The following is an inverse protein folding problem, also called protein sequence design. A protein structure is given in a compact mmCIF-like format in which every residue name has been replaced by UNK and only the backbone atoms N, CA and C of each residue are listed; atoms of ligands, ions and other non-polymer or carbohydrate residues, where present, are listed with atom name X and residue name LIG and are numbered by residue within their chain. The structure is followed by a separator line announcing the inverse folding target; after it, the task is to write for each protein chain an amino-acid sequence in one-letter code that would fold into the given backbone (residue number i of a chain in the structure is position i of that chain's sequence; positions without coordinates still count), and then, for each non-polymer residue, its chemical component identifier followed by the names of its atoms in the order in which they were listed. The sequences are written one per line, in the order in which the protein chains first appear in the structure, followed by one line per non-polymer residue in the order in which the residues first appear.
data_IF_717167285626
#
_entry.id   IF_717167285626
#
_cell.length_a   1.000
_cell.length_b   1.000
_cell.length_c   1.000
_cell.angle_alpha   90.00
_cell.angle_beta   90.00
_cell.angle_gamma   90.00
#
_symmetry.space_group_name_H-M   'P 1'
#
loop_
_entity.id
_entity.type
_entity.pdbx_description
1 polymer ?
#
# COMPACT_ATOMS: atom_id res chain seq x y z
N UNK A 1 11.43 -53.22 83.87
CA UNK A 1 10.90 -51.82 84.33
C UNK A 1 11.09 -50.61 83.44
N UNK A 2 9.94 -50.49 82.91
CA UNK A 2 9.55 -49.45 81.96
C UNK A 2 8.60 -48.54 82.97
N UNK A 3 8.15 -47.39 82.60
CA UNK A 3 8.54 -46.41 81.61
C UNK A 3 8.62 -45.22 81.76
N UNK A 4 8.56 -43.93 81.00
CA UNK A 4 7.76 -42.65 81.66
C UNK A 4 8.45 -42.23 79.87
N UNK A 5 8.19 -41.95 78.89
CA UNK A 5 8.89 -40.89 77.76
C UNK A 5 7.67 -40.57 76.81
N UNK A 6 6.37 -40.99 77.69
CA UNK A 6 4.78 -40.40 77.10
C UNK A 6 4.04 -39.53 76.87
N UNK A 7 4.26 -38.73 77.54
CA UNK A 7 3.33 -37.32 78.13
C UNK A 7 3.68 -35.90 77.44
N UNK A 8 5.47 -35.67 77.13
CA UNK A 8 5.88 -34.55 76.86
C UNK A 8 5.43 -34.25 75.67
N UNK A 9 5.16 -35.44 74.22
CA UNK A 9 5.22 -35.02 73.46
C UNK A 9 3.80 -34.88 72.98
N UNK A 10 2.50 -34.95 73.23
CA UNK A 10 1.29 -35.02 73.32
C UNK A 10 0.46 -33.45 73.72
N UNK A 11 1.44 -32.55 74.44
CA UNK A 11 1.43 -31.50 75.16
C UNK A 11 1.88 -30.36 74.07
N UNK A 12 2.88 -30.60 73.70
CA UNK A 12 3.36 -29.72 72.47
C UNK A 12 2.38 -29.58 71.30
N UNK A 13 1.90 -30.67 71.10
CA UNK A 13 0.70 -30.66 70.03
C UNK A 13 -0.18 -29.97 70.00
N UNK A 14 -0.84 -29.66 70.79
CA UNK A 14 -2.26 -28.75 71.48
C UNK A 14 -1.84 -27.36 71.50
N UNK A 15 -0.66 -27.18 71.60
CA UNK A 15 -0.07 -25.55 71.89
C UNK A 15 -0.33 -25.13 70.74
N UNK A 16 0.24 -25.74 69.84
CA UNK A 16 0.40 -25.24 68.35
C UNK A 16 -1.05 -25.38 67.50
N UNK A 17 -1.75 -25.60 67.37
CA UNK A 17 -2.95 -26.01 67.00
C UNK A 17 -4.07 -24.38 67.56
N UNK A 18 -3.85 -23.65 67.95
CA UNK A 18 -4.38 -22.32 68.34
C UNK A 18 -4.14 -20.87 67.74
N UNK A 19 -2.86 -21.06 66.78
CA UNK A 19 -2.75 -20.00 66.35
C UNK A 19 -2.22 -19.51 65.07
N UNK A 20 -3.09 -20.30 63.89
CA UNK A 20 -3.52 -19.95 62.69
C UNK A 20 -4.55 -19.47 62.41
N UNK A 21 -5.04 -18.02 62.72
CA UNK A 21 -5.87 -17.23 62.24
C UNK A 21 -5.99 -17.30 60.71
N UNK A 22 -6.78 -17.56 59.95
CA UNK A 22 -6.23 -17.59 58.17
C UNK A 22 -6.31 -16.23 58.62
N UNK A 23 -5.82 -15.41 57.67
CA UNK A 23 -5.50 -13.98 57.09
C UNK A 23 -6.12 -14.18 55.98
N UNK A 24 -7.40 -13.91 55.62
CA UNK A 24 -7.85 -14.15 53.86
C UNK A 24 -6.97 -12.46 53.45
N UNK A 25 -6.26 -12.34 52.75
CA UNK A 25 -5.83 -11.47 52.17
C UNK A 25 -6.34 -11.75 50.83
N UNK A 26 -7.52 -10.90 50.99
CA UNK A 26 -8.63 -10.45 49.33
C UNK A 26 -7.37 -9.50 48.64
N UNK A 27 -6.96 -10.50 47.27
CA UNK A 27 -5.85 -9.88 46.41
C UNK A 27 -6.84 -9.20 45.67
N UNK A 28 -7.69 -8.21 45.36
CA UNK A 28 -8.51 -6.93 44.80
C UNK A 28 -7.08 -6.86 43.63
N UNK A 29 -7.46 -7.98 42.76
CA UNK A 29 -7.11 -7.46 41.26
C UNK A 29 -7.87 -6.31 40.49
N UNK A 30 -7.11 -5.03 40.43
CA UNK A 30 -7.26 -4.00 39.57
C UNK A 30 -7.25 -4.73 38.19
N UNK A 31 -8.24 -5.06 37.56
CA UNK A 31 -8.15 -5.12 36.38
C UNK A 31 -8.38 -3.40 35.37
N UNK A 32 -6.69 -2.90 35.47
CA UNK A 32 -6.66 -1.67 34.25
C UNK A 32 -7.47 -2.14 32.90
N UNK A 33 -8.41 -2.18 32.99
CA UNK A 33 -8.59 -1.63 31.27
C UNK A 33 -8.24 -0.63 30.67
N UNK A 34 -7.23 -1.14 29.71
CA UNK A 34 -6.71 -0.49 28.57
C UNK A 34 -7.83 -0.16 27.72
N UNK A 35 -7.62 0.98 27.24
CA UNK A 35 -8.98 1.33 26.00
C UNK A 35 -8.12 0.83 25.07
N UNK A 36 -8.63 0.14 24.41
CA UNK A 36 -8.01 -0.97 23.28
C UNK A 36 -8.39 0.57 22.13
N UNK A 37 -7.81 0.94 22.25
CA UNK A 37 -7.38 2.22 20.83
C UNK A 37 -7.99 1.14 19.40
N UNK A 38 -9.33 1.59 19.16
CA UNK A 38 -9.86 0.50 18.02
C UNK A 38 -9.31 1.59 16.68
N UNK A 39 -8.56 1.14 16.02
CA UNK A 39 -8.17 2.18 14.86
C UNK A 39 -9.53 1.58 13.94
N UNK A 40 -9.94 2.95 13.27
CA UNK A 40 -10.82 2.66 11.97
C UNK A 40 -10.20 1.23 11.29
N UNK A 41 -11.00 0.52 10.76
CA UNK A 41 -10.79 0.28 9.63
C UNK A 41 -10.69 0.94 8.23
N UNK A 42 -9.58 1.07 7.74
CA UNK A 42 -9.40 1.50 6.26
C UNK A 42 -10.48 1.27 5.46
N UNK A 43 -10.63 2.36 4.22
CA UNK A 43 -12.21 2.29 3.59
C UNK A 43 -11.29 1.56 2.34
N UNK A 44 -11.75 1.01 1.54
CA UNK A 44 -11.34 0.03 0.21
C UNK A 44 -12.55 0.33 -0.90
N UNK A 45 -11.68 0.77 -1.76
CA UNK A 45 -12.08 0.93 -2.75
C UNK A 45 -11.53 0.40 -4.42
N UNK A 46 -12.40 -0.91 -5.01
CA UNK A 46 -11.96 -2.21 -5.43
C UNK A 46 -12.77 -2.21 -6.92
N UNK A 47 -12.63 -2.40 -7.98
CA UNK A 47 -13.32 -3.17 -8.95
C UNK A 47 -12.59 -3.97 -10.18
N UNK A 48 -12.73 -4.55 -10.80
CA UNK A 48 -12.48 -5.43 -11.96
C UNK A 48 -12.72 -5.77 -13.09
N UNK A 49 -12.79 -5.94 -14.25
CA UNK A 49 -13.17 -5.78 -15.22
C UNK A 49 -12.46 -5.87 -16.94
N UNK A 50 -13.40 -5.57 -17.90
CA UNK A 50 -12.61 -5.78 -19.48
C UNK A 50 -12.99 -4.25 -20.01
N UNK A 51 -13.06 -3.29 -19.36
CA UNK A 51 -13.42 -1.82 -19.84
C UNK A 51 -13.41 -0.69 -18.78
N UNK A 52 -12.82 0.53 -19.05
CA UNK A 52 -12.69 1.48 -18.22
C UNK A 52 -13.79 1.60 -17.92
N UNK A 53 -14.92 1.52 -18.14
CA UNK A 53 -16.74 1.92 -17.26
C UNK A 53 -17.31 0.73 -15.90
N UNK A 54 -15.98 -0.26 -16.27
CA UNK A 54 -16.39 -1.62 -15.44
C UNK A 54 -16.09 -1.04 -13.61
N UNK A 55 -14.41 -0.26 -13.68
CA UNK A 55 -14.08 0.64 -12.56
C UNK A 55 -14.48 1.74 -12.56
N UNK A 56 -14.62 2.22 -13.22
CA UNK A 56 -14.95 4.06 -13.54
C UNK A 56 -15.69 4.18 -11.71
N UNK A 57 -16.81 3.59 -11.59
CA UNK A 57 -17.35 4.09 -10.21
C UNK A 57 -16.18 4.02 -8.85
N UNK A 58 -16.04 3.48 -8.71
CA UNK A 58 -15.00 2.54 -7.52
C UNK A 58 -13.70 3.92 -7.76
N UNK A 59 -13.25 4.50 -9.07
CA UNK A 59 -12.26 5.68 -9.28
C UNK A 59 -12.64 6.22 -8.67
N UNK A 60 -13.62 6.70 -8.91
CA UNK A 60 -14.45 8.21 -8.68
C UNK A 60 -14.98 7.67 -7.30
N UNK A 61 -15.60 7.15 -6.34
CA UNK A 61 -15.80 7.22 -4.88
C UNK A 61 -14.36 7.43 -4.14
N UNK A 62 -13.44 6.87 -5.25
CA UNK A 62 -11.94 6.85 -4.56
C UNK A 62 -11.51 8.28 -4.49
N UNK A 63 -11.83 9.01 -5.57
CA UNK A 63 -11.69 10.75 -5.40
C UNK A 63 -12.17 11.00 -4.93
N UNK A 64 -13.43 10.98 -4.64
CA UNK A 64 -14.75 11.78 -3.91
C UNK A 64 -14.22 11.63 -2.44
N UNK A 65 -13.45 10.92 -1.90
CA UNK A 65 -13.21 10.26 -0.61
C UNK A 65 -12.37 11.74 -0.16
N UNK A 66 -11.52 12.02 -1.22
CA UNK A 66 -10.35 13.39 -1.10
C UNK A 66 -10.79 14.18 -1.17
N UNK A 67 -12.36 14.84 -1.31
CA UNK A 67 -12.80 16.25 -1.51
C UNK A 67 -13.12 16.59 -3.11
N UNK A 68 -13.05 15.81 -3.93
CA UNK A 68 -13.29 15.78 -5.24
C UNK A 68 -12.29 16.81 -6.19
N UNK A 69 -11.19 17.55 -5.04
CA UNK A 69 -10.68 18.28 -6.60
C UNK A 69 -9.23 17.73 -6.47
N UNK A 70 -8.88 17.70 -7.61
CA UNK A 70 -7.75 17.66 -8.06
C UNK A 70 -7.07 18.93 -8.20
N UNK A 71 -5.57 18.79 -7.05
CA UNK A 71 -4.43 19.78 -7.02
C UNK A 71 -3.53 20.28 -8.21
N UNK A 72 -3.23 19.21 -8.96
CA UNK A 72 -2.46 19.57 -10.10
C UNK A 72 -1.02 19.03 -9.99
N UNK A 73 -0.27 20.31 -10.41
CA UNK A 73 1.13 20.39 -10.20
C UNK A 73 1.46 21.45 -9.41
N UNK A 74 2.63 21.30 -8.24
CA UNK A 74 3.20 22.00 -7.98
C UNK A 74 1.88 22.98 -6.61
N UNK A 75 2.27 23.69 -5.56
CA UNK A 75 1.68 24.40 -4.29
C UNK A 75 2.01 23.04 -3.24
N UNK A 76 0.80 23.23 -2.30
CA UNK A 76 0.44 22.71 -1.27
C UNK A 76 -0.68 22.93 -0.36
N UNK A 77 -1.37 22.05 -0.42
CA UNK A 77 -2.81 22.47 0.09
C UNK A 77 -3.61 21.58 0.99
N UNK A 78 -4.55 22.56 1.93
CA UNK A 78 -4.93 21.44 3.11
C UNK A 78 -5.62 20.49 2.94
N UNK A 79 -6.59 20.46 1.61
CA UNK A 79 -6.93 19.04 1.43
C UNK A 79 -7.00 19.04 -0.61
N UNK A 80 -7.55 17.96 -0.28
CA UNK A 80 -8.24 17.36 -1.79
C UNK A 80 -6.88 16.31 -2.25
N UNK A 81 -6.63 16.13 -3.93
CA UNK A 81 -6.05 14.94 -4.25
C UNK A 81 -4.96 15.06 -5.13
N UNK A 82 -4.15 14.35 -5.35
CA UNK A 82 -3.03 14.57 -6.47
C UNK A 82 -3.32 13.05 -7.36
N UNK A 83 -2.86 13.28 -8.85
CA UNK A 83 -3.51 12.32 -9.62
C UNK A 83 -1.82 12.37 -10.89
N UNK A 84 -2.10 10.78 -10.72
CA UNK A 84 -0.47 10.67 -12.21
C UNK A 84 -1.39 9.68 -13.41
N UNK A 85 -1.84 10.51 -14.49
CA UNK A 85 -2.19 9.50 -15.31
C UNK A 85 -0.95 9.43 -16.72
N UNK A 86 0.18 10.00 -16.49
CA UNK A 86 1.25 9.49 -17.38
C UNK A 86 1.08 10.38 -18.66
N UNK A 87 0.00 10.83 -18.98
CA UNK A 87 -0.32 11.39 -20.56
C UNK A 87 0.59 12.08 -20.90
N UNK A 88 0.79 13.10 -19.95
CA UNK A 88 1.55 14.62 -20.04
C UNK A 88 3.11 14.02 -20.00
N UNK A 89 3.32 13.15 -19.91
CA UNK A 89 5.18 12.99 -19.61
C UNK A 89 5.65 12.94 -21.00
N UNK A 90 6.65 13.56 -21.42
CA UNK A 90 7.57 14.51 -22.64
C UNK A 90 7.80 12.80 -22.52
N UNK A 91 8.19 12.30 -24.57
CA UNK A 91 8.50 11.32 -25.18
C UNK A 91 10.16 11.29 -25.04
N UNK A 92 10.78 12.10 -24.53
CA UNK A 92 12.32 12.22 -23.64
C UNK A 92 12.33 11.28 -22.75
N UNK A 93 11.21 11.19 -21.67
CA UNK A 93 10.90 10.52 -20.61
C UNK A 93 9.98 9.66 -20.81
N UNK A 94 9.79 8.47 -21.72
CA UNK A 94 9.07 7.88 -22.29
C UNK A 94 9.62 6.68 -22.96
N UNK A 95 8.97 5.21 -23.27
CA UNK A 95 9.46 4.37 -24.18
C UNK A 95 10.40 5.21 -24.97
N UNK A 96 11.27 4.62 -25.73
CA UNK A 96 12.24 3.53 -24.65
C UNK A 96 13.36 4.23 -23.61
N UNK A 97 13.14 5.50 -23.28
CA UNK A 97 14.00 6.73 -22.43
C UNK A 97 12.90 6.11 -20.95
N UNK A 98 14.32 5.96 -20.33
CA UNK A 98 13.71 5.85 -18.59
C UNK A 98 13.26 6.67 -18.33
N UNK A 99 12.23 7.02 -17.14
CA UNK A 99 11.44 7.75 -16.51
C UNK A 99 12.31 7.77 -14.82
N UNK A 100 12.77 9.07 -15.06
CA UNK A 100 13.57 9.81 -13.82
C UNK A 100 12.92 9.18 -12.29
N UNK A 101 13.26 8.53 -11.26
CA UNK A 101 12.47 8.16 -10.07
C UNK A 101 11.95 9.43 -9.48
N UNK A 102 12.42 10.36 -9.89
CA UNK A 102 11.86 11.88 -9.04
C UNK A 102 11.18 12.65 -9.74
N UNK A 103 10.75 12.57 -11.21
CA UNK A 103 10.05 13.70 -12.30
C UNK A 103 8.82 13.58 -11.55
N UNK A 104 7.97 13.11 -10.64
CA UNK A 104 6.84 13.39 -10.47
C UNK A 104 6.94 14.58 -8.66
N UNK A 105 8.47 14.62 -8.76
CA UNK A 105 8.70 15.82 -7.39
C UNK A 105 9.32 16.88 -7.85
N UNK A 106 9.81 16.92 -9.23
CA UNK A 106 10.74 17.90 -9.57
C UNK A 106 10.87 18.30 -10.52
N UNK A 107 10.11 17.37 -11.86
CA UNK A 107 9.97 18.35 -13.05
C UNK A 107 8.52 18.56 -12.93
N UNK A 108 7.41 17.70 -12.62
CA UNK A 108 6.14 17.89 -12.70
C UNK A 108 5.38 17.73 -10.93
N UNK A 109 5.87 18.61 -10.39
CA UNK A 109 5.70 18.37 -9.04
C UNK A 109 4.22 18.18 -8.35
N UNK A 110 4.27 16.49 -8.47
CA UNK A 110 3.20 16.27 -7.60
C UNK A 110 3.13 15.64 -6.11
N UNK A 111 4.37 15.74 -5.77
CA UNK A 111 5.14 15.10 -4.27
C UNK A 111 5.30 13.56 -4.01
N UNK A 112 5.75 13.04 -4.84
CA UNK A 112 6.04 11.62 -5.21
C UNK A 112 7.34 11.79 -5.50
N UNK A 113 8.04 10.31 -5.51
CA UNK A 113 9.35 9.94 -5.95
C UNK A 113 9.67 8.50 -5.88
N UNK A 114 9.55 7.47 -6.87
CA UNK A 114 9.90 6.02 -6.94
C UNK A 114 10.85 5.35 -6.45
N UNK A 115 10.90 4.11 -5.96
CA UNK A 115 11.84 3.22 -6.06
C UNK A 115 11.96 2.14 -6.36
N UNK A 116 12.40 0.84 -6.59
CA UNK A 116 12.50 -0.11 -7.06
C UNK A 116 13.92 -0.94 -7.16
N UNK A 117 13.46 -2.19 -6.45
CA UNK A 117 15.00 -2.90 -6.68
C UNK A 117 15.38 -3.36 -8.45
N UNK A 118 14.74 -2.70 -9.33
CA UNK A 118 15.02 -3.03 -10.48
C UNK A 118 15.77 -2.23 -10.80
N UNK A 119 15.92 -1.92 -12.12
CA UNK A 119 16.77 -1.12 -12.72
C UNK A 119 16.61 0.43 -13.09
N UNK A 120 14.95 0.71 -12.87
CA UNK A 120 14.47 1.95 -12.75
C UNK A 120 12.96 1.64 -13.34
N UNK A 121 12.47 3.09 -13.85
CA UNK A 121 11.49 3.02 -14.66
C UNK A 121 10.71 3.89 -16.10
N UNK A 122 9.90 2.97 -16.56
CA UNK A 122 9.85 3.78 -17.66
C UNK A 122 7.95 3.98 -17.86
N UNK A 123 7.38 4.91 -18.58
CA UNK A 123 6.46 5.78 -19.02
C UNK A 123 6.47 5.18 -20.44
N UNK A 124 4.93 4.23 -20.80
CA UNK A 124 5.14 3.31 -22.22
C UNK A 124 4.94 4.97 -23.33
N UNK A 125 5.06 4.35 -24.55
CA UNK A 125 5.58 5.04 -25.96
C UNK A 125 3.74 4.95 -25.95
N UNK A 126 3.26 6.62 -26.57
CA UNK A 126 2.35 6.35 -27.27
C UNK A 126 2.22 5.80 -28.67
N UNK A 127 0.93 5.64 -29.32
CA UNK A 127 0.91 5.53 -30.27
C UNK A 127 1.65 6.05 -31.64
N UNK A 128 2.66 5.52 -31.91
CA UNK A 128 2.90 6.41 -33.51
C UNK A 128 4.57 6.68 -32.97
N UNK A 129 4.78 6.72 -32.19
CA UNK A 129 6.54 6.91 -30.88
C UNK A 129 6.68 5.45 -31.21
N UNK A 130 8.14 5.59 -31.48
CA UNK A 130 9.77 4.14 -32.18
C UNK A 130 8.70 2.94 -30.95
N UNK A 131 8.14 2.97 -30.13
CA UNK A 131 7.66 1.55 -29.75
C UNK A 131 6.29 1.90 -28.87
N UNK A 132 5.00 1.09 -29.47
CA UNK A 132 3.87 1.18 -28.64
C UNK A 132 3.84 0.45 -27.23
N UNK A 133 3.24 1.08 -26.62
CA UNK A 133 3.50 0.66 -25.37
C UNK A 133 4.88 0.08 -24.82
N UNK A 134 5.59 -0.50 -24.39
CA UNK A 134 6.65 -1.32 -24.18
C UNK A 134 6.89 -2.67 -24.95
N UNK A 135 6.67 -2.23 -25.90
CA UNK A 135 6.97 -3.10 -26.93
C UNK A 135 8.80 -3.01 -26.73
N UNK A 136 9.56 -2.40 -26.71
CA UNK A 136 11.06 -2.16 -26.30
C UNK A 136 11.47 -3.27 -25.60
N UNK A 137 10.83 -2.95 -24.13
CA UNK A 137 11.17 -4.09 -22.99
C UNK A 137 10.25 -5.67 -23.58
N UNK A 138 9.44 -5.81 -24.07
CA UNK A 138 8.38 -6.74 -24.59
C UNK A 138 7.32 -6.91 -25.85
N UNK A 139 7.83 -7.36 -27.05
CA UNK A 139 7.56 -7.17 -28.60
C UNK A 139 6.03 -7.25 -28.11
N UNK A 140 5.12 -8.34 -27.74
CA UNK A 140 3.63 -8.53 -27.66
C UNK A 140 2.82 -7.32 -26.48
N UNK A 141 3.77 -6.66 -25.70
CA UNK A 141 2.89 -5.71 -24.35
C UNK A 141 2.06 -4.83 -25.21
N UNK A 142 1.64 -4.18 -26.08
CA UNK A 142 0.27 -3.57 -26.91
C UNK A 142 -0.63 -4.32 -27.41
N UNK A 143 -0.74 -6.01 -27.23
CA UNK A 143 -2.04 -6.87 -27.26
C UNK A 143 -2.03 -7.34 -25.75
N UNK A 144 -1.58 -6.67 -24.76
CA UNK A 144 -1.94 -7.71 -23.49
C UNK A 144 -2.17 -6.32 -22.17
N UNK A 145 -1.80 -5.09 -22.82
CA UNK A 145 -2.43 -4.05 -21.72
C UNK A 145 -3.40 -3.19 -22.30
N UNK A 146 -4.61 -3.23 -21.36
CA UNK A 146 -5.44 -1.69 -21.51
C UNK A 146 -5.26 -0.36 -20.85
N UNK A 147 -5.31 0.37 -21.49
CA UNK A 147 -5.39 2.13 -20.58
C UNK A 147 -6.60 2.53 -20.27
N UNK A 148 -6.53 2.98 -19.10
CA UNK A 148 -7.77 3.32 -18.23
C UNK A 148 -8.08 4.72 -18.60
N UNK A 149 -6.65 5.70 -19.16
CA UNK A 149 -6.59 6.89 -19.36
C UNK A 149 -5.61 6.94 -20.51
N UNK A 150 -6.10 7.06 -21.55
CA UNK A 150 -5.09 7.09 -22.54
C UNK A 150 -4.45 8.06 -22.78
N UNK A 151 -2.86 8.23 -22.83
CA UNK A 151 -2.18 7.27 -24.19
C UNK A 151 -1.04 6.72 -23.69
N UNK A 152 -1.51 6.41 -21.79
CA UNK A 152 0.40 6.00 -21.52
C UNK A 152 0.44 4.89 -20.33
N UNK A 153 0.98 3.91 -20.15
CA UNK A 153 0.99 2.71 -18.65
C UNK A 153 2.29 3.23 -18.34
N UNK A 154 2.67 2.79 -16.81
CA UNK A 154 3.74 2.77 -16.23
C UNK A 154 3.74 1.42 -15.91
N UNK A 155 5.36 1.22 -15.70
CA UNK A 155 5.99 0.18 -15.02
C UNK A 155 7.38 0.26 -14.07
N UNK A 156 7.97 -0.38 -13.50
CA UNK A 156 8.73 -0.71 -13.33
C UNK A 156 9.99 -1.86 -13.91
N UNK A 157 11.46 -1.39 -14.03
CA UNK A 157 11.73 -2.27 -15.13
C UNK A 157 12.76 -2.97 -14.59
N UNK A 158 12.75 -4.36 -14.67
CA UNK A 158 13.46 -5.45 -14.14
C UNK A 158 13.31 -6.17 -12.89
N UNK A 159 11.97 -5.37 -12.33
CA UNK A 159 11.01 -5.76 -11.23
C UNK A 159 9.81 -5.96 -11.25
N UNK A 160 9.26 -6.48 -10.47
CA UNK A 160 7.67 -6.43 -10.51
C UNK A 160 7.34 -5.23 -8.92
N UNK A 161 8.57 -5.14 -8.33
CA UNK A 161 7.86 -4.14 -7.23
C UNK A 161 8.48 -2.53 -7.43
N UNK A 162 7.09 -1.24 -7.20
CA UNK A 162 7.47 -0.53 -7.26
C UNK A 162 7.22 0.69 -5.73
N UNK A 163 7.92 1.08 -5.31
CA UNK A 163 7.57 2.16 -3.92
C UNK A 163 7.23 3.06 -4.44
N UNK A 164 6.31 3.87 -3.82
CA UNK A 164 5.98 5.48 -3.97
C UNK A 164 6.10 6.23 -2.14
N UNK A 165 7.09 6.94 -2.36
CA UNK A 165 7.68 7.90 -1.25
C UNK A 165 6.79 9.12 -1.05
N UNK A 166 5.98 9.85 -0.65
CA UNK A 166 5.71 11.38 0.07
C UNK A 166 6.99 12.19 0.13
N UNK A 167 6.48 13.25 -0.58
CA UNK A 167 6.94 14.61 -0.17
C UNK A 167 5.99 15.83 -0.21
N UNK A 168 6.26 16.80 0.02
CA UNK A 168 5.76 18.52 0.10
C UNK A 168 6.06 18.62 -1.68
N UNK A 169 5.03 18.66 -1.98
CA UNK A 169 5.78 19.03 -3.70
C UNK A 169 6.57 19.96 -4.05
N UNK A 170 7.62 19.46 -5.28
CA UNK A 170 8.83 20.55 -5.62
C UNK A 170 9.87 20.80 -4.07
N UNK A 171 9.70 19.88 -2.89
CA UNK A 171 11.19 20.11 -2.18
C UNK A 171 11.39 18.99 -1.53
N UNK A 172 12.76 18.47 -1.18
CA UNK A 172 12.86 17.23 -0.39
C UNK A 172 12.40 17.20 1.01
N UNK A 173 11.19 17.97 1.80
CA UNK A 173 10.39 17.65 2.93
C UNK A 173 10.21 16.66 2.49
N UNK A 174 9.95 15.41 3.50
CA UNK A 174 8.96 14.00 3.23
C UNK A 174 7.55 14.48 3.55
N UNK A 175 6.58 13.37 3.36
CA UNK A 175 5.19 13.66 3.67
C UNK A 175 4.43 12.65 3.68
N UNK A 176 3.49 12.75 4.11
CA UNK A 176 2.47 11.61 4.16
C UNK A 176 1.11 11.79 3.27
N UNK A 177 0.27 10.79 3.22
CA UNK A 177 -1.00 11.20 2.55
C UNK A 177 -1.87 10.03 3.18
N UNK A 178 -3.40 10.68 3.17
CA UNK A 178 -4.13 9.74 4.11
C UNK A 178 -4.68 8.51 3.05
N UNK A 179 -4.18 8.27 1.94
CA UNK A 179 -4.43 6.94 1.10
C UNK A 179 -3.94 7.14 -0.50
N UNK A 180 -3.87 5.99 -0.97
CA UNK A 180 -3.35 6.10 -2.36
C UNK A 180 -4.08 4.74 -2.49
N UNK A 181 -4.52 4.91 -4.81
CA UNK A 181 -5.21 3.96 -5.42
C UNK A 181 -4.22 4.11 -6.83
N UNK A 182 -3.97 2.79 -7.31
CA UNK A 182 -3.87 2.23 -8.71
C UNK A 182 -4.50 2.05 -9.63
N UNK A 183 -4.48 2.10 -10.65
CA UNK A 183 -5.35 1.05 -11.59
C UNK A 183 -4.05 0.59 -12.15
N UNK A 184 -4.77 -0.68 -12.61
CA UNK A 184 -3.55 -2.25 -13.01
C UNK A 184 -4.41 -2.45 -14.67
N UNK A 185 -3.02 -2.65 -15.28
CA UNK A 185 -4.06 -4.06 -16.51
C UNK A 185 -3.45 -5.01 -16.07
N UNK A 186 -4.44 -6.12 -16.65
CA UNK A 186 -4.10 -7.57 -17.18
C UNK A 186 -3.44 -8.36 -15.43
N UNK A 187 -4.49 -8.25 -14.35
CA UNK A 187 -4.37 -8.60 -13.12
C UNK A 187 -5.19 -10.12 -13.82
N UNK A 188 -4.60 -10.83 -13.91
CA UNK A 188 -4.62 -12.39 -14.59
C UNK A 188 -5.33 -13.39 -13.12
N UNK A 189 -4.53 -12.96 -11.76
CA UNK A 189 -4.41 -13.62 -10.90
C UNK A 189 -4.95 -13.13 -9.09
N UNK A 190 -5.60 -13.20 -8.18
CA UNK A 190 -6.25 -12.99 -7.32
C UNK A 190 -4.70 -12.71 -6.02
N UNK A 191 -3.89 -13.59 -6.43
CA UNK A 191 -2.57 -13.60 -5.35
C UNK A 191 -1.36 -13.08 -6.16
N UNK A 192 -1.49 -12.49 -6.83
CA UNK A 192 -0.16 -11.71 -7.75
C UNK A 192 0.02 -10.59 -7.73
N UNK A 193 -0.79 -9.80 -7.70
CA UNK A 193 -1.04 -8.15 -7.58
C UNK A 193 -1.47 -8.01 -6.16
N UNK A 194 -0.34 -6.87 -5.28
CA UNK A 194 -0.89 -6.09 -4.23
C UNK A 194 -0.54 -5.22 -3.92
N UNK A 195 -1.13 -4.21 -2.71
CA UNK A 195 -0.56 -2.87 -2.55
C UNK A 195 -0.41 -3.13 -0.92
N UNK A 196 0.57 -2.58 -0.52
CA UNK A 196 1.29 -2.94 0.89
C UNK A 196 1.45 -1.28 1.58
N UNK A 197 0.48 -0.44 2.89
CA UNK A 197 0.38 0.93 2.49
C UNK A 197 1.29 0.81 4.11
N UNK A 198 2.44 1.82 4.45
CA UNK A 198 2.98 1.82 5.79
C UNK A 198 3.02 3.31 6.46
N UNK A 199 3.32 3.09 7.28
CA UNK A 199 3.63 4.98 8.39
C UNK A 199 5.17 4.86 8.48
N UNK A 200 5.09 6.19 9.12
CA UNK A 200 6.68 6.67 9.21
C UNK A 200 7.74 5.81 10.09
N UNK A 201 7.22 4.60 10.59
CA UNK A 201 7.78 3.53 11.39
C UNK A 201 8.52 2.52 11.07
N UNK A 202 7.61 2.58 9.55
CA UNK A 202 7.39 0.52 8.75
C UNK A 202 6.29 0.15 9.31
N UNK A 203 5.57 0.38 9.99
CA UNK A 203 4.41 -0.34 10.28
C UNK A 203 3.64 -0.50 9.44
N UNK A 204 3.14 -1.64 9.34
CA UNK A 204 2.38 -2.39 7.98
C UNK A 204 0.69 -1.27 8.66
N UNK A 205 -0.10 -0.33 7.48
CA UNK A 205 -1.48 -0.17 7.72
C UNK A 205 -2.11 -0.81 7.45
N UNK A 206 -2.18 -1.11 6.24
CA UNK A 206 -2.61 -2.01 4.89
C UNK A 206 -2.07 -2.93 4.00
N UNK A 207 -2.48 -4.01 4.17
CA UNK A 207 -2.24 -4.92 2.39
C UNK A 207 -3.53 -5.46 2.00
N UNK A 208 -3.52 -5.30 0.59
CA UNK A 208 -4.76 -6.08 -0.01
C UNK A 208 -4.31 -6.35 -1.55
N UNK A 209 -4.63 -7.56 -2.00
CA UNK A 209 -4.70 -7.74 -3.47
C UNK A 209 -5.29 -6.62 -4.15
N UNK A 210 -4.90 -6.78 -5.05
CA UNK A 210 -5.98 -6.28 -6.25
C UNK A 210 -6.68 -7.11 -7.60
N UNK A 211 -8.30 -6.67 -7.01
CA UNK A 211 -9.06 -7.64 -7.36
C UNK A 211 -8.71 -7.87 -9.52
N UNK A 212 -8.69 -9.30 -9.28
CA UNK A 212 -8.29 -10.17 -10.93
C UNK A 212 -9.55 -9.72 -11.82
N UNK A 213 -9.45 -9.39 -13.05
CA UNK A 213 -10.40 -9.77 -14.21
C UNK A 213 -9.43 -10.32 -15.64
N UNK A 214 -9.66 -11.50 -15.51
CA UNK A 214 -8.80 -12.45 -15.97
C UNK A 214 -9.04 -12.46 -17.34
N UNK A 215 -7.54 -12.44 -18.47
CA UNK A 215 -7.64 -12.42 -20.05
C UNK A 215 -6.80 -10.80 -19.87
N UNK A 216 -6.48 -11.15 -21.60
CA UNK A 216 -5.92 -9.64 -21.73
C UNK A 216 -6.19 -8.65 -21.84
N UNK A 217 -5.56 -7.12 -22.17
CA UNK A 217 -6.45 -6.08 -21.76
C UNK A 217 -7.62 -5.77 -20.93
N UNK A 218 -7.35 -6.29 -19.78
CA UNK A 218 -8.32 -6.39 -18.46
C UNK A 218 -7.71 -5.12 -17.60
N UNK A 219 -8.86 -4.50 -16.36
CA UNK A 219 -8.07 -3.56 -15.95
C UNK A 219 -9.04 -3.84 -14.45
N UNK A 220 -8.19 -3.55 -13.19
CA UNK A 220 -8.00 -3.43 -11.99
C UNK A 220 -8.01 -1.76 -11.15
N UNK A 221 -8.62 -2.16 -10.35
CA UNK A 221 -8.74 -0.55 -9.31
C UNK A 221 -8.41 -1.20 -8.05
N UNK A 222 -7.20 -0.64 -7.26
CA UNK A 222 -7.32 -0.93 -5.72
C UNK A 222 -6.99 0.33 -5.29
N UNK A 223 -7.79 1.24 -4.14
CA UNK A 223 -7.77 2.53 -3.78
C UNK A 223 -8.26 1.96 -2.03
N UNK A 224 -7.17 2.54 -1.24
CA UNK A 224 -6.88 2.30 -0.03
C UNK A 224 -7.02 4.05 0.57
N UNK A 225 -7.71 4.06 1.63
CA UNK A 225 -7.82 5.38 1.88
C UNK A 225 -7.89 5.49 3.58
N UNK A 226 -7.74 6.34 4.41
CA UNK A 226 -7.57 5.91 6.15
C UNK A 226 -8.27 7.57 6.85
N UNK A 227 -9.11 7.37 7.35
CA UNK A 227 -10.17 8.72 8.03
C UNK A 227 -9.64 8.48 9.40
N UNK A 228 -9.28 7.64 10.58
CA UNK A 228 -8.63 7.58 11.86
C UNK A 228 -7.54 8.58 12.24
N UNK A 229 -7.11 8.86 11.37
CA UNK A 229 -5.68 9.54 11.51
C UNK A 229 -4.36 9.01 10.84
N UNK A 230 -4.79 7.82 10.89
CA UNK A 230 -3.51 6.84 9.47
C UNK A 230 -2.51 7.79 8.57
N UNK A 231 -1.46 7.78 8.67
CA UNK A 231 -0.71 8.55 7.62
C UNK A 231 0.43 7.70 6.63
N UNK A 232 -0.12 7.38 5.76
CA UNK A 232 0.64 6.66 4.53
C UNK A 232 1.79 7.36 4.42
N UNK A 233 3.05 6.82 4.61
CA UNK A 233 4.84 7.18 3.97
C UNK A 233 4.95 6.81 2.82
N UNK A 234 4.85 4.98 3.16
CA UNK A 234 5.16 4.51 2.03
C UNK A 234 4.01 3.75 1.77
N UNK A 235 4.34 3.61 0.17
CA UNK A 235 3.29 2.43 -0.60
C UNK A 235 4.40 2.08 -1.53
N UNK A 236 4.11 0.36 -1.07
CA UNK A 236 4.48 -0.80 -2.29
C UNK A 236 3.74 -1.17 -2.50
N UNK A 237 4.30 -1.22 -3.95
CA UNK A 237 2.99 -2.35 -4.73
C UNK A 237 3.74 -3.51 -5.65
N UNK A 238 3.21 -4.76 -5.45
CA UNK A 238 3.97 -5.72 -6.04
C UNK A 238 3.16 -5.66 -7.53
N UNK A 239 3.67 -5.92 -8.66
CA UNK A 239 2.81 -5.54 -9.95
C UNK A 239 2.62 -7.36 -10.73
N UNK A 240 1.92 -7.98 -10.20
CA UNK A 240 2.20 -9.16 -10.89
C UNK A 240 3.35 -10.31 -9.95
N UNK A 241 3.50 -11.56 -11.05
CA UNK A 241 4.58 -12.18 -9.97
C UNK A 241 6.24 -12.17 -11.14
N UNK A 242 6.17 -11.27 -12.04
CA UNK A 242 6.93 -11.31 -13.10
C UNK A 242 7.21 -10.14 -13.88
N UNK A 243 8.52 -9.42 -14.01
CA UNK A 243 8.99 -8.04 -14.48
C UNK A 243 8.45 -8.44 -15.87
N UNK A 244 8.02 -6.92 -15.99
CA UNK A 244 8.07 -7.24 -17.85
C UNK A 244 9.33 -7.42 -18.84
N UNK A 245 10.53 -7.30 -18.78
CA UNK A 245 10.97 -7.42 -19.32
C UNK A 245 11.95 -9.43 -19.11
N UNK A 246 11.13 -9.49 -18.37
CA UNK A 246 11.74 -10.99 -18.29
C UNK A 246 11.51 -12.26 -18.77
N UNK A 247 10.79 -12.48 -20.39
CA UNK A 247 10.77 -13.08 -20.94
C UNK A 247 9.17 -13.63 -20.72
N UNK A 248 8.50 -14.76 -21.54
CA UNK A 248 7.54 -15.61 -21.38
C UNK A 248 7.51 -17.11 -20.84
N UNK A 249 7.47 -16.33 -19.49
CA UNK A 249 7.25 -17.70 -18.18
C UNK A 249 5.99 -18.38 -18.42
N UNK A 250 5.37 -19.53 -18.66
CA UNK A 250 4.26 -19.35 -18.90
C UNK A 250 3.46 -19.93 -17.65
N UNK A 251 2.68 -18.88 -17.48
CA UNK A 251 1.47 -19.37 -15.72
C UNK A 251 1.87 -18.19 -15.42
N UNK A 252 2.49 -17.44 -15.31
CA UNK A 252 3.28 -15.76 -14.73
C UNK A 252 2.34 -14.98 -15.47
N UNK A 253 1.71 -14.10 -14.04
CA UNK A 253 1.12 -13.01 -14.02
C UNK A 253 1.97 -11.29 -13.95
N UNK A 254 1.75 -10.71 -15.34
CA UNK A 254 2.58 -9.55 -15.99
C UNK A 254 1.59 -8.66 -15.88
N UNK A 255 1.76 -7.69 -14.99
CA UNK A 255 1.06 -6.43 -14.65
C UNK A 255 1.99 -5.32 -14.82
N UNK A 256 1.04 -4.39 -15.23
CA UNK A 256 1.43 -2.70 -15.36
C UNK A 256 0.33 -2.31 -14.77
N UNK A 257 0.91 -0.64 -14.52
CA UNK A 257 0.01 0.75 -14.14
C UNK A 257 -0.70 1.51 -15.00
N UNK A 258 -1.57 2.50 -14.37
CA UNK A 258 -2.07 3.43 -15.28
C UNK A 258 -2.21 4.15 -14.35
N UNK A 259 -3.54 5.14 -14.09
CA UNK A 259 -3.20 5.93 -13.20
C UNK A 259 -3.20 5.57 -11.61
N UNK A 260 -2.15 6.73 -10.70
CA UNK A 260 -2.11 6.72 -9.40
C UNK A 260 -2.91 8.16 -8.95
N UNK A 261 -3.78 7.82 -7.96
CA UNK A 261 -4.59 8.51 -6.94
C UNK A 261 -4.20 9.14 -5.77
N UNK A 262 -3.81 10.18 -5.14
CA UNK A 262 -3.74 9.85 -3.86
C UNK A 262 -4.15 11.11 -2.87
N UNK A 263 -4.33 11.45 -1.71
CA UNK A 263 -4.53 12.22 -0.68
C UNK A 263 -3.17 13.60 -1.35
N UNK A 264 -3.89 14.39 -0.80
CA UNK A 264 -2.47 15.74 -0.54
C UNK A 264 -1.43 15.68 0.10
N UNK A 265 -0.47 15.34 -0.38
CA UNK A 265 0.74 14.95 0.60
C UNK A 265 1.06 16.12 2.02
N UNK A 266 0.79 15.62 3.00
CA UNK A 266 1.30 17.23 4.16
C UNK A 266 2.57 16.67 4.38
N UNK A 267 3.41 17.47 5.09
CA UNK A 267 5.04 17.79 5.92
C UNK A 267 4.09 16.66 7.40
N UNK A 268 5.90 15.57 7.49
CA UNK A 268 5.64 15.40 8.48
C UNK A 268 5.77 15.91 9.63
N UNK A 269 4.73 15.98 10.65
CA UNK A 269 5.57 16.81 11.52
C UNK A 269 6.19 16.25 13.11
#
# INVERSE_FOLDING_TARGET
MEPEASSNNERICDRMRGAFKWLSIAVATATVAWPAIVLAAPVVFEAAGSTPADIQAAVEDFRDFFGGKNNGVGGSFDDGRREINWDAVPDGFSSPNDLPANFFNKNSPRGVVFFTPGSGFQVSAKEGVAAIEFDNLRPDASSKFAVFSPPRLFTAVASPITEILFFVPGTAQAATSKGFGSVFTDVDRDDSTMIEYFDVNGSLLFSGFVPAARGDETLSFLGVAFDAGEEVFLVRITSGDVELAGGNRGGRDLVVMDDFIYGEPHPLH
#
